data_IF_705216308157
#
_entry.id   IF_705216308157
#
_cell.length_a   1.000
_cell.length_b   1.000
_cell.length_c   1.000
_cell.angle_alpha   90.00
_cell.angle_beta   90.00
_cell.angle_gamma   90.00
#
_symmetry.space_group_name_H-M   'P 1'
#
loop_
_entity.id
_entity.type
_entity.pdbx_description
1 polymer ?
#
# COMPACT_ATOMS: atom_id res chain seq x y z
N UNK A 1 7.91 16.51 11.93
CA UNK A 1 7.54 14.81 11.68
C UNK A 1 6.03 14.78 10.81
N UNK A 2 6.34 14.73 9.52
CA UNK A 2 5.00 14.81 8.67
C UNK A 2 4.60 13.89 8.61
N UNK A 3 3.61 13.30 8.18
CA UNK A 3 2.41 11.75 8.36
C UNK A 3 1.67 11.96 7.10
N UNK A 4 2.26 11.12 5.96
CA UNK A 4 1.56 11.12 4.83
C UNK A 4 1.09 9.84 4.69
N UNK A 5 -0.37 9.66 4.20
CA UNK A 5 -1.28 8.39 3.83
C UNK A 5 -1.35 8.42 2.54
N UNK A 6 -0.86 6.84 2.23
CA UNK A 6 -0.82 7.10 0.31
C UNK A 6 -1.66 5.79 0.49
N UNK A 7 -2.94 6.02 -0.55
CA UNK A 7 -3.84 5.34 -0.89
C UNK A 7 -3.38 3.92 -1.57
N UNK A 8 -4.21 2.88 -1.50
CA UNK A 8 -3.81 1.74 -2.44
C UNK A 8 -5.00 1.86 -3.73
N UNK A 9 -4.02 1.28 -4.83
CA UNK A 9 -4.68 1.85 -6.43
C UNK A 9 -4.82 0.44 -6.50
N UNK A 10 -5.25 0.39 -7.96
CA UNK A 10 -5.27 -1.03 -8.33
C UNK A 10 -5.94 -0.68 -10.23
N UNK A 11 -5.24 -1.65 -10.69
CA UNK A 11 -5.40 -1.35 -12.27
C UNK A 11 -5.29 -2.58 -13.19
N UNK A 12 -6.20 -2.35 -14.14
CA UNK A 12 -6.34 -3.92 -14.81
C UNK A 12 -5.59 -3.68 -16.44
N UNK A 13 -4.38 -3.95 -16.68
CA UNK A 13 -3.69 -3.83 -17.90
C UNK A 13 -3.25 -5.36 -19.15
N UNK A 14 -3.36 -5.24 -20.02
CA UNK A 14 -3.44 -5.82 -21.18
C UNK A 14 -1.95 -6.10 -21.91
N UNK A 15 -1.14 -7.31 -21.87
CA UNK A 15 0.16 -7.54 -22.42
C UNK A 15 1.06 -8.27 -22.38
N UNK A 16 2.45 -8.91 -22.80
CA UNK A 16 3.03 -9.50 -22.47
C UNK A 16 3.02 -10.02 -20.72
N UNK A 17 3.72 -11.12 -20.53
CA UNK A 17 4.21 -11.13 -19.00
C UNK A 17 5.77 -10.09 -18.97
N UNK A 18 6.31 -10.43 -19.64
CA UNK A 18 7.92 -9.63 -19.77
C UNK A 18 7.38 -8.27 -20.05
N UNK A 19 6.73 -7.66 -20.54
CA UNK A 19 6.43 -6.16 -20.81
C UNK A 19 5.96 -5.49 -19.65
N UNK A 20 5.14 -6.44 -18.96
CA UNK A 20 4.43 -5.71 -18.00
C UNK A 20 5.08 -6.12 -16.40
N UNK A 21 6.04 -6.85 -16.36
CA UNK A 21 7.05 -7.23 -15.06
C UNK A 21 8.09 -5.67 -15.84
N UNK A 22 8.72 -5.73 -16.80
CA UNK A 22 9.70 -4.92 -16.89
C UNK A 22 9.10 -3.84 -16.51
N UNK A 23 8.02 -3.18 -17.11
CA UNK A 23 7.17 -1.83 -16.66
C UNK A 23 7.00 -1.64 -15.34
N UNK A 24 6.42 -2.37 -14.65
CA UNK A 24 5.67 -2.34 -13.56
C UNK A 24 6.14 -2.29 -12.41
N UNK A 25 6.86 -3.84 -12.67
CA UNK A 25 6.93 -4.79 -11.31
C UNK A 25 8.67 -4.24 -10.08
N UNK A 26 8.85 -2.93 -10.22
CA UNK A 26 9.54 -2.40 -9.31
C UNK A 26 8.48 -1.66 -7.68
N UNK A 27 7.30 -1.91 -8.56
CA UNK A 27 6.43 -0.56 -7.78
C UNK A 27 4.81 -1.03 -7.14
N UNK A 28 4.67 -2.00 -8.31
CA UNK A 28 3.49 -3.10 -8.76
C UNK A 28 3.26 -4.14 -7.76
N UNK A 29 2.64 -4.82 -7.32
CA UNK A 29 2.08 -6.66 -7.39
C UNK A 29 1.64 -6.98 -8.46
N UNK A 30 2.11 -7.81 -9.35
CA UNK A 30 1.45 -7.96 -10.61
C UNK A 30 0.73 -9.50 -10.05
N UNK A 31 -0.45 -9.62 -10.66
CA UNK A 31 -1.26 -11.21 -11.21
C UNK A 31 -1.77 -11.28 -12.31
N UNK A 32 -1.58 -12.42 -12.79
CA UNK A 32 -2.34 -12.44 -14.08
C UNK A 32 -3.94 -12.63 -13.58
N UNK A 33 -5.06 -12.36 -14.42
CA UNK A 33 -6.17 -12.67 -14.65
C UNK A 33 -6.47 -13.45 -16.18
N UNK A 34 -7.37 -14.26 -15.80
CA UNK A 34 -7.87 -14.74 -17.10
C UNK A 34 -6.76 -16.30 -17.70
N UNK A 35 -6.33 -16.81 -17.00
CA UNK A 35 -5.59 -18.13 -17.76
C UNK A 35 -4.55 -17.92 -19.19
N UNK A 36 -4.05 -17.17 -19.34
CA UNK A 36 -2.63 -16.70 -20.34
C UNK A 36 -3.56 -16.17 -21.77
N UNK A 37 -4.58 -15.21 -21.51
CA UNK A 37 -5.12 -14.30 -22.29
C UNK A 37 -3.92 -13.27 -22.23
N UNK A 38 -3.35 -12.91 -21.50
CA UNK A 38 -2.40 -11.55 -21.58
C UNK A 38 -3.34 -10.55 -20.38
N UNK A 39 -4.14 -11.10 -19.81
CA UNK A 39 -4.62 -9.59 -18.63
C UNK A 39 -4.25 -9.96 -17.60
N UNK A 40 -3.72 -8.42 -16.79
CA UNK A 40 -2.53 -8.62 -15.23
C UNK A 40 -3.66 -8.01 -14.50
N UNK A 41 -4.12 -8.00 -13.53
CA UNK A 41 -4.29 -7.45 -12.48
C UNK A 41 -2.93 -6.39 -11.83
N UNK A 42 -2.78 -5.17 -11.38
CA UNK A 42 -1.54 -4.54 -10.55
C UNK A 42 -2.18 -3.54 -9.43
N UNK A 43 -1.79 -3.94 -8.37
CA UNK A 43 -2.02 -3.64 -7.39
C UNK A 43 -1.01 -2.69 -6.14
N UNK A 44 -1.38 -1.33 -5.83
CA UNK A 44 -0.35 -0.97 -4.63
C UNK A 44 -1.07 -0.94 -3.73
N UNK A 45 -0.70 -1.81 -2.29
CA UNK A 45 -1.05 -1.36 -0.85
C UNK A 45 -1.14 -0.08 -0.66
N UNK A 46 -2.04 0.36 -0.02
CA UNK A 46 -1.97 1.75 0.89
C UNK A 46 -0.84 1.61 1.98
N UNK A 47 -0.47 2.99 2.30
CA UNK A 47 1.09 2.96 3.32
C UNK A 47 0.87 4.14 3.95
N UNK A 48 1.51 4.50 4.96
CA UNK A 48 1.23 5.41 5.97
C UNK A 48 2.94 5.58 6.43
N UNK A 49 3.12 6.81 5.10
CA UNK A 49 4.75 7.87 5.41
C UNK A 49 5.06 8.40 6.73
N UNK A 50 6.09 8.22 7.66
CA UNK A 50 6.29 9.06 8.91
C UNK A 50 7.80 9.92 8.41
N UNK A 51 7.94 10.97 8.38
CA UNK A 51 9.12 11.22 7.77
C UNK A 51 10.37 10.73 6.76
N UNK A 52 9.00 9.90 5.78
CA UNK A 52 9.44 9.49 4.11
C UNK A 52 9.95 8.22 4.64
N UNK A 53 9.66 7.69 5.60
CA UNK A 53 9.89 6.19 6.06
C UNK A 53 8.15 5.26 6.47
N UNK A 54 8.32 3.87 5.71
CA UNK A 54 6.88 3.47 6.02
C UNK A 54 6.92 2.88 7.16
N UNK A 55 6.05 3.19 8.08
CA UNK A 55 5.22 2.61 9.23
C UNK A 55 3.68 1.81 8.98
N UNK A 56 3.42 0.85 7.68
CA UNK A 56 2.50 0.36 7.34
C UNK A 56 2.36 -0.99 8.14
N UNK A 57 2.96 -1.66 8.38
CA UNK A 57 3.49 -3.44 9.01
C UNK A 57 3.01 -2.59 10.50
N UNK A 58 4.16 -1.44 11.41
CA UNK A 58 3.57 -1.30 12.61
C UNK A 58 2.18 -0.98 13.30
N UNK A 59 1.47 0.15 12.45
CA UNK A 59 0.17 0.42 12.60
C UNK A 59 -0.80 -0.80 12.28
N UNK A 60 -0.19 -1.70 11.23
CA UNK A 60 -1.21 -2.66 11.01
C UNK A 60 -1.07 -3.68 12.83
N UNK A 61 -0.24 -3.72 13.14
CA UNK A 61 0.36 -4.83 14.39
C UNK A 61 0.09 -4.09 15.32
N UNK A 62 -0.05 -2.99 16.00
CA UNK A 62 -0.20 -2.36 17.15
C UNK A 62 -1.81 -2.24 17.23
N UNK A 63 -2.64 -1.99 16.11
CA UNK A 63 -4.21 -1.97 15.73
C UNK A 63 -4.94 -3.31 15.74
N UNK A 64 -3.77 -4.35 15.82
CA UNK A 64 -4.36 -5.63 15.06
C UNK A 64 -5.67 -5.49 14.01
N UNK A 65 -4.92 -4.89 12.73
CA UNK A 65 -5.44 -4.92 11.83
C UNK A 65 -4.93 -5.36 10.67
N UNK A 66 -5.77 -5.81 9.37
CA UNK A 66 -5.30 -7.00 8.57
C UNK A 66 -5.00 -5.68 7.26
N UNK A 67 -6.16 -4.93 7.45
CA UNK A 67 -6.19 -3.41 5.81
C UNK A 67 -5.50 -2.34 6.68
N UNK A 68 -4.79 -1.23 6.19
CA UNK A 68 -4.29 -0.04 6.14
C UNK A 68 -5.87 1.16 5.60
N UNK A 69 -6.71 1.70 6.38
CA UNK A 69 -7.59 2.65 5.54
C UNK A 69 -7.25 3.79 6.21
N UNK A 70 -8.40 5.03 5.02
CA UNK A 70 -7.30 6.39 5.92
C UNK A 70 -8.00 6.52 7.13
N UNK A 71 -9.33 5.93 7.71
CA UNK A 71 -9.52 6.33 8.94
C UNK A 71 -8.59 5.45 9.95
N UNK A 72 -8.05 4.39 9.83
CA UNK A 72 -6.95 3.65 10.47
C UNK A 72 -5.77 4.68 10.62
N UNK A 73 -5.56 5.19 9.22
CA UNK A 73 -3.95 6.38 9.47
C UNK A 73 -4.49 7.26 9.93
N UNK A 74 -5.74 8.28 9.85
CA UNK A 74 -6.07 9.38 10.79
C UNK A 74 -6.10 8.94 12.38
N UNK A 75 -6.51 7.81 12.70
CA UNK A 75 -6.25 7.64 14.16
C UNK A 75 -4.52 7.10 14.55
N UNK A 76 -3.92 6.95 13.72
CA UNK A 76 -2.73 6.97 14.38
C UNK A 76 -1.86 8.32 14.03
N UNK A 77 -2.40 8.98 13.34
CA UNK A 77 -1.83 10.26 13.18
C UNK A 77 -1.77 11.33 14.94
N UNK A 78 -3.42 10.93 15.26
CA UNK A 78 -3.97 11.55 16.35
C UNK A 78 -3.23 10.97 17.75
N UNK A 79 -3.21 9.60 17.41
CA UNK A 79 -1.98 8.81 18.42
C UNK A 79 -1.18 9.31 18.76
N UNK A 80 -0.41 9.46 17.48
CA UNK A 80 0.84 9.98 17.92
C UNK A 80 1.27 11.61 18.24
N UNK A 81 0.21 12.44 17.82
CA UNK A 81 0.15 14.06 18.07
C UNK A 81 -0.49 14.17 19.26
N UNK A 82 -0.74 12.92 19.93
CA UNK A 82 -1.58 12.89 21.64
C UNK A 82 -0.55 12.27 22.58
N UNK A 83 0.78 11.86 22.03
CA UNK A 83 1.42 11.28 22.68
C UNK A 83 1.51 9.66 23.54
N UNK A 84 0.16 9.24 22.51
CA UNK A 84 -0.36 7.69 23.23
C UNK A 84 0.31 6.74 22.32
N UNK A 85 1.12 7.24 21.21
CA UNK A 85 2.52 6.47 20.51
C UNK A 85 3.34 7.24 20.79
N UNK A 86 4.64 6.05 20.72
CA UNK A 86 6.10 7.18 20.49
C UNK A 86 6.58 6.00 18.98
N UNK A 87 7.39 6.49 18.42
CA UNK A 87 7.52 6.38 17.23
C UNK A 87 9.32 5.75 17.74
#
# INVERSE_FOLDING_TARGET
>A
MQISFIPSESMSVQGKKHEIYKKYGKEWSIREQGGGNGNWLLTKKSDILVDGKSYRSFVLEHYKKSRLTENLANKFREDLTSGAIQL
#
